data_IF_914475360849
#
_entry.id   IF_914475360849
#
_cell.length_a   1.000
_cell.length_b   1.000
_cell.length_c   1.000
_cell.angle_alpha   90.00
_cell.angle_beta   90.00
_cell.angle_gamma   90.00
#
_symmetry.space_group_name_H-M   'P 1'
#
loop_
_entity.id
_entity.type
_entity.pdbx_description
1 polymer ?
#
# COMPACT_ATOMS: atom_id res chain seq x y z
N UNK A 1 3.70 5.39 -1.19
CA UNK A 1 5.17 5.68 -1.71
C UNK A 1 5.98 4.19 -2.37
N UNK A 2 7.60 4.38 -2.57
CA UNK A 2 8.02 3.47 -3.22
C UNK A 2 8.81 3.02 -2.18
N UNK A 3 9.73 1.91 -2.06
CA UNK A 3 10.48 1.38 -1.33
C UNK A 3 11.92 0.83 -1.88
N UNK A 4 12.93 0.57 -1.59
CA UNK A 4 14.48 0.34 -2.12
C UNK A 4 14.15 -0.87 -1.39
N UNK A 5 15.37 -1.32 -2.25
CA UNK A 5 16.02 -3.11 -1.94
C UNK A 5 15.85 -3.51 -0.94
N UNK A 6 16.59 -2.60 0.19
CA UNK A 6 16.47 -2.77 1.53
C UNK A 6 15.55 -2.49 2.35
N UNK A 7 14.03 -2.91 1.86
CA UNK A 7 13.12 -2.59 2.90
C UNK A 7 12.59 -1.07 2.98
N UNK A 8 13.71 -0.29 3.05
CA UNK A 8 13.89 1.26 3.86
C UNK A 8 12.32 1.50 2.79
N UNK A 9 11.66 3.17 2.95
CA UNK A 9 10.92 3.85 2.19
C UNK A 9 12.29 5.02 1.16
N UNK A 10 11.73 5.10 0.07
CA UNK A 10 13.11 6.18 -0.84
C UNK A 10 12.61 7.38 -0.07
N UNK A 11 13.87 7.77 0.04
CA UNK A 11 14.01 9.17 0.27
C UNK A 11 13.02 10.42 -0.13
N UNK A 12 12.31 11.57 0.31
CA UNK A 12 11.43 12.12 0.08
C UNK A 12 11.91 13.13 -1.51
N UNK A 13 13.91 13.22 -1.35
CA UNK A 13 14.19 13.83 -2.02
C UNK A 13 14.52 13.21 -3.90
N UNK A 14 13.73 12.02 -3.64
CA UNK A 14 14.06 11.46 -5.02
C UNK A 14 12.41 11.53 -5.73
N UNK A 15 12.66 12.17 -6.85
CA UNK A 15 11.13 11.78 -7.73
C UNK A 15 10.32 11.09 -7.97
N UNK A 16 11.22 9.69 -7.86
CA UNK A 16 10.21 8.44 -7.69
C UNK A 16 9.63 8.30 -6.43
N UNK A 17 9.99 8.99 -5.20
CA UNK A 17 9.73 8.66 -3.74
C UNK A 17 8.09 8.39 -3.36
N UNK A 18 7.32 8.97 -4.24
CA UNK A 18 6.04 9.28 -4.09
C UNK A 18 5.43 8.74 -5.18
N UNK A 19 4.15 7.80 -4.62
CA UNK A 19 3.14 7.52 -5.95
C UNK A 19 1.66 8.70 -5.58
N UNK A 20 1.26 9.20 -6.49
CA UNK A 20 0.33 10.60 -6.59
C UNK A 20 -0.21 10.19 -7.09
N UNK A 21 -0.58 9.19 -8.47
CA UNK A 21 -1.71 8.78 -9.07
C UNK A 21 -2.65 7.65 -8.44
N UNK A 22 -3.44 7.64 -7.55
CA UNK A 22 -4.67 6.62 -7.58
C UNK A 22 -4.31 5.13 -8.21
N UNK A 23 -4.26 5.51 -9.39
CA UNK A 23 -4.53 4.37 -10.21
C UNK A 23 -2.62 3.43 -9.61
N UNK A 24 -1.67 3.91 -9.84
CA UNK A 24 -0.58 3.44 -9.80
C UNK A 24 -0.79 3.05 -7.86
N UNK A 25 -1.25 3.55 -7.39
CA UNK A 25 -1.32 3.59 -5.38
C UNK A 25 -2.16 2.30 -5.31
N UNK A 26 -3.60 1.80 -5.63
CA UNK A 26 -4.39 1.04 -5.47
C UNK A 26 -3.59 -0.42 -6.64
N UNK A 27 -3.30 -0.18 -7.45
CA UNK A 27 -2.11 -1.39 -7.86
C UNK A 27 -0.93 -2.12 -6.71
N UNK A 28 -0.50 -0.97 -6.80
CA UNK A 28 0.49 -1.42 -5.67
C UNK A 28 0.20 -1.78 -4.33
N UNK A 29 -0.62 -1.46 -3.37
CA UNK A 29 -1.25 -2.16 -2.66
C UNK A 29 -1.94 -3.09 -2.67
N UNK A 30 -2.67 -3.40 -3.78
CA UNK A 30 -3.41 -4.33 -3.79
C UNK A 30 -2.47 -5.90 -4.10
N UNK A 31 -1.13 -5.42 -4.80
CA UNK A 31 -0.30 -6.47 -5.55
C UNK A 31 0.40 -6.93 -3.88
N UNK A 32 0.34 -5.73 -3.02
CA UNK A 32 1.96 -5.63 -1.75
C UNK A 32 0.93 -6.96 -1.03
N UNK A 33 -0.39 -6.44 -1.01
CA UNK A 33 -1.37 -7.27 0.04
C UNK A 33 -1.53 -8.60 -0.55
N UNK A 34 -1.59 -9.09 -1.58
CA UNK A 34 -2.10 -10.43 -1.89
C UNK A 34 -0.96 -11.06 -2.18
N UNK A 35 0.66 -10.91 -2.56
CA UNK A 35 1.72 -11.40 -2.31
C UNK A 35 2.53 -11.46 -1.16
N UNK A 36 1.63 -10.74 0.08
CA UNK A 36 2.36 -10.64 1.36
C UNK A 36 3.89 -10.44 0.82
N UNK A 37 4.16 -9.23 0.26
CA UNK A 37 5.74 -8.41 -0.41
C UNK A 37 5.37 -7.35 -0.38
N UNK A 38 6.74 -6.48 0.17
CA UNK A 38 7.04 -5.48 0.04
C UNK A 38 7.49 -4.74 -1.65
N UNK A 39 6.88 -4.12 -2.60
CA UNK A 39 7.25 -4.07 -3.72
C UNK A 39 8.33 -2.76 -4.00
N UNK A 40 9.40 -3.26 -3.84
CA UNK A 40 10.35 -2.34 -4.47
C UNK A 40 10.97 -1.68 -5.19
N UNK A 41 11.10 -0.20 -5.92
CA UNK A 41 11.70 0.57 -7.43
C UNK A 41 12.16 -0.07 -8.34
N UNK A 42 12.78 -1.27 -8.04
CA UNK A 42 13.72 -1.45 -8.84
C UNK A 42 12.91 -2.81 -9.38
N UNK A 43 11.65 -3.11 -8.76
CA UNK A 43 10.68 -4.74 -8.96
C UNK A 43 11.29 -5.50 -7.96
N UNK A 44 12.40 -5.61 -6.96
CA UNK A 44 12.44 -6.27 -6.04
C UNK A 44 11.46 -7.26 -5.56
N UNK A 45 10.77 -8.09 -4.96
CA UNK A 45 9.59 -8.22 -3.82
C UNK A 45 10.53 -8.84 -2.74
N UNK A 46 10.30 -8.48 -1.58
CA UNK A 46 10.59 -8.49 -0.15
C UNK A 46 9.75 -9.25 0.40
N UNK A 47 9.48 -10.76 0.70
CA UNK A 47 8.47 -11.26 1.80
C UNK A 47 8.15 -10.31 3.07
N UNK A 48 6.99 -10.20 3.52
CA UNK A 48 6.62 -9.06 4.54
C UNK A 48 4.78 -9.55 4.76
N UNK A 49 4.69 -9.99 5.81
CA UNK A 49 3.43 -9.85 6.01
C UNK A 49 2.69 -8.67 6.72
N UNK A 50 1.83 -8.39 5.45
CA UNK A 50 1.12 -7.08 5.51
C UNK A 50 -0.55 -6.55 6.27
N UNK A 51 -0.62 -6.25 7.37
CA UNK A 51 -1.83 -6.10 8.02
C UNK A 51 -2.26 -5.21 7.72
N UNK A 52 -1.68 -4.07 7.53
CA UNK A 52 -2.67 -2.47 7.61
C UNK A 52 -1.72 -1.63 6.51
N UNK A 53 -2.00 -1.01 5.93
CA UNK A 53 -1.72 0.12 4.80
C UNK A 53 -2.13 1.72 5.22
N UNK A 54 -1.32 2.19 5.67
CA UNK A 54 -1.58 3.77 5.87
C UNK A 54 -1.71 4.44 4.45
N UNK A 55 -2.70 5.32 5.02
CA UNK A 55 -3.50 6.55 3.78
C UNK A 55 -3.18 7.83 4.63
N UNK A 56 -2.54 8.61 3.78
CA UNK A 56 -2.53 9.89 4.25
C UNK A 56 -3.53 10.56 3.97
N UNK A 57 -4.04 11.36 4.67
CA UNK A 57 -5.09 12.65 4.71
C UNK A 57 -5.02 13.80 4.58
N UNK A 58 -3.73 14.50 3.72
CA UNK A 58 -3.24 15.69 4.21
C UNK A 58 -3.66 16.64 3.35
N UNK A 59 -4.19 16.55 2.07
CA UNK A 59 -4.60 17.43 1.13
C UNK A 59 -6.10 16.54 0.56
N UNK A 60 -7.00 17.21 -0.54
CA UNK A 60 -7.95 16.80 -1.24
C UNK A 60 -7.65 15.94 -1.92
N UNK A 61 -6.66 15.70 -2.70
CA UNK A 61 -6.30 14.30 -3.53
C UNK A 61 -6.08 12.87 -2.41
N UNK A 62 -6.05 13.20 -1.54
CA UNK A 62 -5.38 11.99 -0.22
C UNK A 62 -7.04 11.29 -0.20
N UNK A 63 -8.16 11.80 -0.34
CA UNK A 63 -9.73 11.07 -0.61
C UNK A 63 -9.54 10.10 -1.12
N UNK A 64 -10.01 10.99 -2.74
CA UNK A 64 -9.66 10.05 -3.81
C UNK A 64 -9.01 8.33 -3.97
N UNK A 65 -7.64 9.10 -3.24
CA UNK A 65 -6.48 7.74 -3.46
C UNK A 65 -7.01 6.78 -2.62
N UNK A 66 -7.47 7.03 -1.44
CA UNK A 66 -8.06 6.61 -0.16
C UNK A 66 -9.34 5.52 -0.77
N UNK A 67 -10.11 6.19 -1.15
CA UNK A 67 -11.53 5.10 -1.51
C UNK A 67 -11.02 4.53 -3.27
N UNK A 68 -9.80 4.73 -3.83
CA UNK A 68 -9.70 3.86 -5.10
C UNK A 68 -9.13 2.82 -4.54
N UNK A 69 -8.18 2.55 -3.57
CA UNK A 69 -7.52 1.92 -2.65
C UNK A 69 -8.62 1.07 -2.07
N UNK A 70 -9.65 1.92 -1.11
CA UNK A 70 -10.61 0.91 -0.45
C UNK A 70 -10.98 -0.01 -1.69
N UNK A 71 -11.98 0.65 -2.64
CA UNK A 71 -12.60 0.09 -3.43
C UNK A 71 -12.10 -1.12 -4.00
N UNK A 72 -10.82 -1.03 -4.88
CA UNK A 72 -10.38 -2.08 -5.21
C UNK A 72 -9.51 -3.11 -4.20
N UNK A 73 -9.57 -2.85 -3.19
CA UNK A 73 -9.33 -4.60 -2.77
C UNK A 73 -10.97 -4.67 -2.07
N UNK A 74 -11.68 -3.95 -1.93
CA UNK A 74 -12.85 -4.94 -1.51
C UNK A 74 -13.10 -6.09 -3.22
N UNK A 75 -13.54 -5.11 -4.09
CA UNK A 75 -13.73 -5.47 -5.71
C UNK A 75 -12.93 -6.72 -5.84
N UNK A 76 -11.49 -7.14 -5.15
CA UNK A 76 -10.76 -7.92 -5.17
C UNK A 76 -11.14 -9.20 -3.81
N UNK A 77 -11.65 -9.34 -3.43
CA UNK A 77 -12.64 -10.47 -2.04
C UNK A 77 -11.74 -10.09 -1.48
N UNK A 78 -11.06 -8.89 -0.67
CA UNK A 78 -10.29 -8.64 0.50
C UNK A 78 -11.34 -7.85 1.57
N UNK A 79 -11.49 -8.77 2.36
CA UNK A 79 -12.32 -7.88 3.68
C UNK A 79 -11.19 -6.96 4.48
N UNK A 80 -11.88 -5.78 4.69
CA UNK A 80 -10.83 -4.74 5.47
C UNK A 80 -11.67 -4.73 7.03
N UNK A 81 -10.85 -5.53 7.82
CA UNK A 81 -11.41 -5.05 9.22
C UNK A 81 -9.97 -3.92 9.96
N UNK A 82 -10.77 -3.67 11.35
CA UNK A 82 -9.75 -2.95 12.38
C UNK A 82 -8.70 -4.49 12.49
N UNK A 83 -7.66 -3.79 13.06
CA UNK A 83 -5.98 -4.77 13.50
C UNK A 83 -6.95 -5.63 15.06
N UNK A 84 -7.22 -5.15 16.00
CA UNK A 84 -8.17 -5.49 16.95
C UNK A 84 -9.15 -7.09 16.14
N UNK A 85 -9.64 -6.86 15.08
CA UNK A 85 -10.28 -7.98 14.56
C UNK A 85 -9.66 -8.94 13.53
N UNK A 86 -8.35 -8.93 13.42
CA UNK A 86 -8.16 -10.06 13.18
C UNK A 86 -7.69 -10.40 13.56
N UNK A 87 -7.74 -12.60 12.72
CA UNK A 87 -7.51 -13.69 13.30
C UNK A 87 -6.10 -14.03 13.90
N UNK A 88 -4.85 -13.46 13.95
CA UNK A 88 -3.92 -13.42 14.08
C UNK A 88 -3.69 -12.78 15.68
N UNK A 89 -4.31 -12.04 15.84
CA UNK A 89 -4.23 -11.02 17.08
C UNK A 89 -5.73 -11.47 17.94
N UNK A 90 -6.35 -12.77 17.67
CA UNK A 90 -7.58 -13.22 18.62
C UNK A 90 -6.93 -14.29 19.92
#
# INVERSE_FOLDING_TARGET
RNYEDNGNLVSRKEPHALITDPDKAKSHVLSMVQNQAINCHSGKQIPCEIDSVCIHGDNSSSLATALSIKNNLIDNGLELKTLTNLRKFK
#
